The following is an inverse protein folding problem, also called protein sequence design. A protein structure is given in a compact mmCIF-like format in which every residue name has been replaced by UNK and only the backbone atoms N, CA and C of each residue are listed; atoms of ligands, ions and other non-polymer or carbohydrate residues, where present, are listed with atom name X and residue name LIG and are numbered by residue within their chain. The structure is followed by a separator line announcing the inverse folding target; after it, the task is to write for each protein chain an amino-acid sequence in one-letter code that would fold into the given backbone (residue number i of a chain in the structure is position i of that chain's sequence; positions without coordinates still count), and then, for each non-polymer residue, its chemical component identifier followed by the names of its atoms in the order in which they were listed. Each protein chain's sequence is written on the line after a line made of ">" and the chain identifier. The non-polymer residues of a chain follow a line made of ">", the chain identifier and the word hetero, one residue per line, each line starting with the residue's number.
data_IF_610328766239
#
_entry.id   IF_610328766239
#
_cell.length_a   1.000
_cell.length_b   1.000
_cell.length_c   1.000
_cell.angle_alpha   90.00
_cell.angle_beta   90.00
_cell.angle_gamma   90.00
#
_symmetry.space_group_name_H-M   'P 1'
#
loop_
_entity.id
_entity.type
_entity.pdbx_description
1 polymer ?
#
# COMPACT_ATOMS: atom_id res chain seq x y z
N UNK A 1 -28.60 -47.80 -7.91
CA UNK A 1 -28.22 -47.23 -6.56
C UNK A 1 -27.08 -48.35 -6.39
N UNK A 2 -26.11 -49.34 -6.88
CA UNK A 2 -24.88 -49.89 -6.67
C UNK A 2 -24.06 -49.30 -7.63
N UNK A 3 -24.27 -48.18 -8.69
CA UNK A 3 -23.36 -47.40 -9.68
C UNK A 3 -23.23 -45.92 -8.91
N UNK A 4 -23.98 -45.64 -7.92
CA UNK A 4 -23.97 -44.55 -6.89
C UNK A 4 -23.14 -44.58 -5.95
N UNK A 5 -22.94 -45.74 -5.36
CA UNK A 5 -22.14 -45.99 -3.76
C UNK A 5 -20.72 -46.46 -4.03
N UNK A 6 -20.31 -47.03 -5.61
CA UNK A 6 -18.89 -46.92 -6.03
C UNK A 6 -18.48 -45.54 -6.42
N UNK A 7 -19.64 -44.72 -6.58
CA UNK A 7 -18.50 -42.76 -7.09
C UNK A 7 -18.59 -42.15 -5.81
N UNK A 8 -19.35 -42.51 -4.68
CA UNK A 8 -19.39 -42.11 -3.50
C UNK A 8 -17.72 -42.48 -2.96
N UNK A 9 -17.50 -43.65 -3.10
CA UNK A 9 -16.44 -44.39 -2.55
C UNK A 9 -15.27 -44.00 -3.36
N UNK A 10 -15.14 -44.21 -4.25
CA UNK A 10 -14.77 -43.53 -5.18
C UNK A 10 -13.55 -41.83 -5.21
N UNK A 11 -15.05 -41.31 -4.96
CA UNK A 11 -14.56 -40.08 -4.05
C UNK A 11 -14.11 -39.90 -2.38
N UNK A 12 -14.59 -40.66 -2.05
CA UNK A 12 -13.98 -40.63 -0.83
C UNK A 12 -12.61 -41.15 -0.26
N UNK A 13 -12.44 -42.15 -1.18
CA UNK A 13 -10.80 -42.42 -1.49
C UNK A 13 -9.94 -41.50 -2.13
N UNK A 14 -10.24 -40.93 -2.54
CA UNK A 14 -9.68 -39.78 -3.53
C UNK A 14 -9.12 -38.78 -2.55
N UNK A 15 -10.40 -38.06 -1.57
CA UNK A 15 -10.44 -36.91 -0.26
C UNK A 15 -9.34 -37.57 0.74
N UNK A 16 -9.07 -39.30 0.92
CA UNK A 16 -8.15 -39.62 1.78
C UNK A 16 -6.77 -39.51 2.06
N UNK A 17 -6.55 -38.61 0.87
CA UNK A 17 -4.95 -38.45 0.75
C UNK A 17 -4.65 -37.12 0.25
N UNK A 18 -5.26 -35.97 -0.07
CA UNK A 18 -5.03 -34.60 0.18
C UNK A 18 -5.07 -33.90 1.27
N UNK A 19 -3.95 -33.66 2.20
CA UNK A 19 -4.40 -32.96 3.13
C UNK A 19 -3.55 -31.37 2.99
N UNK A 20 -4.20 -30.76 3.14
CA UNK A 20 -4.09 -29.47 3.02
C UNK A 20 -2.93 -28.63 4.34
N UNK A 21 -1.92 -28.31 3.49
CA UNK A 21 -1.21 -28.05 4.74
C UNK A 21 -1.52 -26.75 5.27
N UNK A 22 -2.16 -26.31 6.32
CA UNK A 22 -2.73 -25.20 7.10
C UNK A 22 -1.27 -24.36 7.89
N UNK A 23 -1.03 -23.17 7.84
CA UNK A 23 -0.16 -22.62 8.88
C UNK A 23 -0.84 -20.98 9.03
N UNK A 24 -1.07 -21.08 10.22
CA UNK A 24 -0.87 -19.83 11.10
C UNK A 24 0.51 -19.33 11.01
N UNK A 25 0.42 -17.64 10.73
CA UNK A 25 1.08 -16.83 10.81
C UNK A 25 0.94 -15.51 11.04
N UNK A 26 1.86 -14.66 11.81
CA UNK A 26 1.55 -13.49 11.91
C UNK A 26 2.91 -12.95 12.36
N UNK A 27 3.15 -11.67 12.27
CA UNK A 27 4.09 -10.42 12.66
C UNK A 27 3.31 -9.65 13.88
N UNK A 28 3.61 -9.22 14.85
CA UNK A 28 3.51 -8.21 16.19
C UNK A 28 4.39 -6.92 16.03
N UNK A 29 4.55 -6.21 15.37
CA UNK A 29 5.70 -4.75 15.76
C UNK A 29 5.00 -3.76 16.40
N UNK A 30 5.91 -3.52 17.49
CA UNK A 30 5.59 -2.14 18.13
C UNK A 30 6.62 -1.48 18.79
N UNK A 31 6.51 -0.14 18.02
CA UNK A 31 7.37 0.61 18.73
C UNK A 31 7.21 2.07 19.79
N UNK A 32 7.98 2.46 20.32
CA UNK A 32 8.04 3.70 20.96
C UNK A 32 8.87 4.64 20.73
N UNK A 33 8.08 5.67 20.18
CA UNK A 33 9.16 6.98 19.64
C UNK A 33 8.62 7.96 19.89
N UNK A 34 8.82 9.18 19.01
CA UNK A 34 8.89 10.44 19.14
C UNK A 34 9.01 11.15 17.82
N UNK A 35 7.98 12.03 17.02
CA UNK A 35 7.44 12.80 16.32
C UNK A 35 7.88 14.44 16.57
N UNK A 36 8.56 14.87 16.12
CA UNK A 36 9.07 15.81 15.64
C UNK A 36 8.22 17.05 14.75
N UNK A 37 7.49 18.29 15.25
CA UNK A 37 6.77 18.96 14.38
C UNK A 37 5.49 18.52 13.79
N UNK A 38 4.40 17.78 14.60
CA UNK A 38 3.25 16.81 14.42
C UNK A 38 2.40 18.32 14.39
N UNK A 39 1.60 18.08 13.14
CA UNK A 39 0.78 19.67 13.27
C UNK A 39 -0.99 18.83 13.57
N UNK A 40 -0.89 17.80 14.03
CA UNK A 40 -2.36 16.94 14.22
C UNK A 40 -2.20 15.81 15.46
N UNK A 41 -3.53 15.91 16.39
CA UNK A 41 -2.95 15.31 17.58
C UNK A 41 -3.26 13.60 17.33
N UNK A 42 -3.35 13.24 16.09
CA UNK A 42 -2.94 11.13 16.07
C UNK A 42 -1.50 10.84 16.04
N UNK A 43 -1.16 10.60 17.02
CA UNK A 43 -0.24 10.08 17.35
C UNK A 43 0.33 8.18 16.38
N UNK A 44 -0.88 8.17 16.01
CA UNK A 44 -0.53 6.50 15.32
C UNK A 44 -0.44 6.79 14.37
N UNK A 45 -0.48 8.43 13.32
CA UNK A 45 0.50 8.16 11.96
C UNK A 45 1.11 9.44 12.39
N UNK A 46 2.47 9.16 11.56
CA UNK A 46 3.30 10.64 11.45
C UNK A 46 2.23 11.40 10.34
N UNK A 47 2.06 12.64 10.49
CA UNK A 47 1.50 13.49 9.77
C UNK A 47 1.56 13.76 8.50
N UNK A 48 0.79 12.60 8.15
CA UNK A 48 0.88 12.91 6.56
C UNK A 48 0.16 14.42 6.51
N UNK A 49 1.07 14.39 4.84
CA UNK A 49 1.41 16.26 4.04
C UNK A 49 0.09 16.47 4.48
N UNK A 50 -1.15 17.01 5.32
CA UNK A 50 -1.86 17.25 5.23
C UNK A 50 -1.69 18.70 5.94
N UNK A 51 -1.53 20.12 5.44
CA UNK A 51 -1.12 21.45 6.28
C UNK A 51 -2.39 21.75 6.96
N UNK A 52 -2.86 21.15 8.04
CA UNK A 52 -3.34 21.72 8.68
C UNK A 52 -3.12 23.06 9.33
N UNK A 53 -3.95 23.95 8.51
CA UNK A 53 -3.60 25.27 9.27
C UNK A 53 -2.40 25.32 10.04
N UNK A 54 -1.90 26.41 8.98
CA UNK A 54 -0.18 27.11 9.03
C UNK A 54 -0.24 27.81 11.15
N UNK A 55 -1.30 27.81 11.61
CA UNK A 55 -1.45 28.49 12.92
C UNK A 55 -1.21 27.52 14.21
N UNK A 56 -1.50 25.99 13.85
CA UNK A 56 -1.02 25.57 14.93
C UNK A 56 0.62 25.50 15.32
N UNK A 57 1.23 25.28 16.40
CA UNK A 57 2.28 25.55 17.02
C UNK A 57 2.99 23.82 17.24
N UNK A 58 4.46 23.39 16.13
CA UNK A 58 4.67 22.72 15.85
C UNK A 58 5.06 21.71 17.07
N UNK A 59 4.42 20.58 17.41
CA UNK A 59 4.79 20.06 18.49
C UNK A 59 5.11 19.09 18.61
N UNK A 60 6.33 18.59 19.57
CA UNK A 60 6.54 17.09 19.71
C UNK A 60 5.80 16.25 20.43
N UNK A 61 4.79 14.59 19.77
CA UNK A 61 4.71 13.97 20.22
C UNK A 61 5.19 12.43 20.57
N UNK A 62 5.17 11.66 21.71
CA UNK A 62 5.86 10.54 22.11
C UNK A 62 4.57 10.02 22.35
N UNK A 63 4.92 8.55 21.39
CA UNK A 63 3.74 7.57 21.31
C UNK A 63 4.15 5.64 21.31
N UNK A 64 3.10 5.14 21.72
CA UNK A 64 3.86 3.81 21.03
C UNK A 64 3.22 4.04 19.37
N UNK A 65 3.85 3.46 18.72
CA UNK A 65 3.60 3.03 17.42
C UNK A 65 3.59 1.94 16.78
N UNK A 66 2.49 1.51 16.01
CA UNK A 66 2.31 0.18 15.27
C UNK A 66 2.98 -0.18 14.25
N UNK A 67 3.83 -0.57 14.00
CA UNK A 67 4.42 -1.33 12.59
C UNK A 67 5.67 -0.60 12.26
N UNK A 68 7.10 -0.46 13.24
CA UNK A 68 8.03 0.07 13.11
C UNK A 68 8.72 -0.17 11.44
N UNK A 69 8.71 -1.28 11.81
CA UNK A 69 9.46 -2.12 10.86
C UNK A 69 8.32 -3.00 9.72
N UNK A 70 7.55 -3.57 10.46
CA UNK A 70 6.62 -4.05 9.65
C UNK A 70 5.12 -4.04 10.12
N UNK A 71 3.96 -3.47 9.39
CA UNK A 71 2.52 -3.73 10.04
C UNK A 71 2.30 -5.12 10.76
N UNK A 72 2.02 -4.64 11.77
CA UNK A 72 1.17 -5.85 12.52
C UNK A 72 0.16 -6.30 11.66
N UNK A 73 0.35 -7.97 11.87
CA UNK A 73 -0.77 -8.62 11.10
C UNK A 73 -0.80 -9.95 11.34
N UNK A 74 -1.70 -11.25 11.08
CA UNK A 74 -2.03 -12.58 11.11
C UNK A 74 -2.69 -12.59 10.37
N UNK A 75 -2.29 -14.12 10.07
CA UNK A 75 -3.06 -14.63 8.39
C UNK A 75 -3.24 -16.08 8.68
N UNK A 76 -3.67 -16.92 7.79
CA UNK A 76 -4.05 -18.10 7.27
C UNK A 76 -3.48 -18.54 6.40
N UNK A 77 -2.85 -19.34 5.69
CA UNK A 77 -2.49 -19.98 4.45
C UNK A 77 -1.98 -21.16 4.50
N UNK A 78 -2.79 -21.81 3.00
CA UNK A 78 -2.65 -22.92 3.01
C UNK A 78 -2.07 -23.38 1.40
N UNK A 79 -1.72 -24.91 1.00
CA UNK A 79 -1.42 -25.42 -0.18
C UNK A 79 -2.16 -26.64 -0.14
N UNK A 80 -2.97 -27.28 -1.19
CA UNK A 80 -3.12 -28.87 -1.06
C UNK A 80 -2.27 -29.05 -2.34
N UNK A 81 -1.47 -30.68 -2.63
CA UNK A 81 -1.00 -30.52 -3.51
C UNK A 81 -1.94 -31.35 -4.44
N UNK A 82 -2.10 -31.15 -5.83
CA UNK A 82 -2.81 -31.64 -6.59
C UNK A 82 -2.60 -32.94 -7.80
N UNK A 83 -0.74 -32.82 -7.39
CA UNK A 83 -0.08 -33.61 -8.23
C UNK A 83 0.29 -33.07 -9.80
N UNK A 84 1.27 -33.94 -10.58
CA UNK A 84 1.85 -33.40 -11.28
C UNK A 84 2.74 -31.88 -11.27
N UNK A 85 2.62 -31.42 -10.17
CA UNK A 85 3.30 -30.40 -9.52
C UNK A 85 2.90 -29.06 -9.58
N UNK A 86 1.55 -29.42 -9.40
CA UNK A 86 0.36 -28.06 -9.22
C UNK A 86 -0.25 -28.34 -8.07
N UNK A 87 -0.20 -27.24 -7.49
CA UNK A 87 -0.95 -27.06 -5.82
C UNK A 87 -2.47 -25.74 -5.86
N UNK A 88 -2.90 -26.33 -4.98
CA UNK A 88 -4.16 -25.15 -5.06
C UNK A 88 -3.21 -24.39 -3.80
N UNK A 89 -3.50 -23.00 -3.72
CA UNK A 89 -3.19 -22.45 -2.54
C UNK A 89 -4.48 -21.13 -2.34
N UNK A 90 -4.31 -20.65 -1.09
CA UNK A 90 -4.79 -19.63 -0.37
C UNK A 90 -3.84 -19.10 0.87
N UNK A 91 -4.55 -17.28 0.65
CA UNK A 91 -4.04 -16.65 1.64
C UNK A 91 -4.96 -15.66 2.08
N UNK A 92 -5.28 -15.82 3.59
CA UNK A 92 -6.46 -14.49 4.65
C UNK A 92 -5.45 -14.15 5.49
N UNK A 93 -5.27 -12.84 5.56
CA UNK A 93 -4.37 -11.95 6.27
C UNK A 93 -5.21 -10.85 6.56
N UNK A 94 -5.15 -9.89 7.59
CA UNK A 94 -5.50 -9.70 8.51
C UNK A 94 -4.34 -8.79 9.14
N UNK A 95 -4.14 -7.19 8.90
CA UNK A 95 -3.60 -6.45 9.09
C UNK A 95 -4.70 -5.36 10.98
N UNK A 96 -3.35 -5.32 11.96
CA UNK A 96 -4.27 -5.00 13.21
C UNK A 96 -3.20 -3.69 13.35
N UNK A 97 -3.86 -2.81 14.76
CA UNK A 97 -3.00 -2.24 15.23
C UNK A 97 -2.98 -2.68 16.49
N UNK A 98 -1.04 -3.11 16.92
CA UNK A 98 -1.06 -3.49 17.94
C UNK A 98 -1.11 -2.09 19.15
N UNK A 99 -1.00 -0.95 19.45
CA UNK A 99 -1.59 -0.19 19.92
C UNK A 99 -2.96 -0.35 20.62
N UNK A 100 -3.82 -0.36 20.03
CA UNK A 100 -5.23 -0.36 20.38
C UNK A 100 -6.47 -1.81 19.86
N UNK A 101 -5.42 -2.94 19.62
CA UNK A 101 -6.10 -3.91 19.49
C UNK A 101 -7.29 -4.13 18.01
N UNK A 102 -7.54 -3.00 17.39
CA UNK A 102 -8.34 -2.67 16.51
C UNK A 102 -7.77 -3.02 15.12
N UNK A 103 -8.91 -3.08 14.05
CA UNK A 103 -8.76 -3.82 12.78
C UNK A 103 -8.03 -2.11 11.85
N UNK A 104 -6.37 -2.11 11.27
CA UNK A 104 -5.80 -1.69 10.11
C UNK A 104 -7.25 -1.08 9.24
N UNK A 105 -7.06 0.25 8.66
CA UNK A 105 -7.39 0.67 7.20
C UNK A 105 -8.65 0.94 6.99
N UNK A 106 -9.76 1.46 8.79
CA UNK A 106 -11.17 1.44 8.36
C UNK A 106 -11.86 2.39 7.38
N UNK A 107 -10.69 3.86 7.11
CA UNK A 107 -11.58 4.12 6.12
C UNK A 107 -11.11 4.21 4.54
N UNK A 108 -9.77 3.47 4.51
CA UNK A 108 -9.21 3.13 3.35
C UNK A 108 -9.92 1.65 2.94
N UNK A 109 -10.45 1.14 3.90
CA UNK A 109 -11.42 -0.57 3.39
C UNK A 109 -12.33 0.34 2.59
N UNK A 110 -13.55 1.44 2.95
CA UNK A 110 -14.35 1.77 2.28
C UNK A 110 -14.23 2.20 0.92
N UNK A 111 -12.91 2.94 0.86
CA UNK A 111 -12.55 3.30 -0.41
C UNK A 111 -12.04 2.50 -1.58
N UNK A 112 -11.43 0.89 -0.99
CA UNK A 112 -10.92 -0.02 -1.96
C UNK A 112 -12.00 -1.10 -2.40
N UNK A 113 -13.31 -0.62 -1.47
CA UNK A 113 -14.54 -1.91 -1.96
C UNK A 113 -15.96 -1.17 -2.68
N UNK A 114 -15.40 -0.74 -4.12
CA UNK A 114 -15.86 0.08 -4.80
C UNK A 114 -16.86 -0.37 -5.29
N UNK A 115 -17.07 -1.91 -5.46
CA UNK A 115 -18.17 -2.73 -6.14
C UNK A 115 -19.36 -2.90 -4.75
N UNK A 116 -19.97 -2.04 -4.54
CA UNK A 116 -21.13 -2.29 -3.15
C UNK A 116 -21.78 -1.18 -3.41
N UNK A 117 -22.66 -0.85 -4.77
CA UNK A 117 -23.96 0.22 -4.84
C UNK A 117 -24.97 0.05 -4.09
N UNK A 118 -24.96 -1.06 -2.97
CA UNK A 118 -26.26 -0.90 -2.56
C UNK A 118 -25.97 -0.92 -0.77
N UNK A 119 -26.82 0.39 -0.25
CA UNK A 119 -27.09 1.14 0.67
C UNK A 119 -27.43 -0.27 2.14
N UNK A 120 -26.48 -1.40 1.91
CA UNK A 120 -26.62 -1.94 3.40
C UNK A 120 -25.56 -1.77 3.98
N UNK A 121 -25.79 -0.47 4.93
CA UNK A 121 -25.36 -0.26 6.21
C UNK A 121 -25.26 -1.05 7.45
N UNK A 122 -25.51 -2.48 7.55
CA UNK A 122 -25.05 -3.50 8.02
C UNK A 122 -23.93 -4.34 7.74
N UNK A 123 -23.71 -4.09 6.72
CA UNK A 123 -22.23 -4.95 6.17
C UNK A 123 -21.01 -3.90 6.07
N UNK A 124 -21.00 -2.75 6.50
CA UNK A 124 -19.85 -1.34 6.26
C UNK A 124 -19.94 -1.05 7.59
N UNK A 125 -18.47 -2.30 8.57
CA UNK A 125 -18.07 -1.28 9.50
C UNK A 125 -16.84 -0.38 8.98
N UNK A 126 -16.80 0.59 9.47
CA UNK A 126 -15.63 1.20 9.21
C UNK A 126 -14.04 0.21 9.48
N UNK A 127 -14.46 -0.70 10.44
CA UNK A 127 -13.46 -1.90 11.24
C UNK A 127 -13.75 -2.63 10.22
N UNK A 128 -14.25 -2.74 9.00
CA UNK A 128 -14.86 -3.83 8.30
C UNK A 128 -14.37 -4.63 7.15
N UNK A 129 -13.19 -4.71 7.15
CA UNK A 129 -12.31 -6.13 6.16
C UNK A 129 -11.74 -6.72 7.55
N UNK A 130 -12.13 -8.04 7.59
CA UNK A 130 -11.66 -8.66 8.67
C UNK A 130 -10.23 -8.91 7.95
N UNK A 131 -9.94 -9.48 6.33
CA UNK A 131 -8.93 -9.46 5.53
C UNK A 131 -8.33 -8.48 4.62
N UNK A 132 -8.32 -7.43 5.44
CA UNK A 132 -7.86 -5.78 4.83
C UNK A 132 -6.38 -6.13 3.87
N UNK A 133 -5.73 -7.01 4.05
CA UNK A 133 -4.77 -7.26 3.74
C UNK A 133 -4.62 -8.23 2.25
N UNK A 134 -5.05 -9.44 2.50
CA UNK A 134 -5.00 -10.34 1.58
C UNK A 134 -6.28 -11.41 1.69
N UNK A 135 -6.72 -11.78 0.33
CA UNK A 135 -7.95 -12.95 0.68
C UNK A 135 -8.22 -13.29 -0.71
N UNK A 136 -6.77 -13.85 -1.12
CA UNK A 136 -7.30 -14.94 -2.36
C UNK A 136 -6.91 -16.19 -2.76
N UNK A 137 -7.58 -16.77 -3.44
CA UNK A 137 -7.17 -18.47 -3.90
C UNK A 137 -6.61 -18.55 -5.44
N UNK A 138 -5.77 -19.27 -5.63
CA UNK A 138 -5.20 -19.98 -6.77
C UNK A 138 -4.66 -20.56 -6.89
N UNK A 139 -3.97 -21.77 -8.13
CA UNK A 139 -3.10 -22.45 -8.55
C UNK A 139 -1.87 -22.22 -8.68
N UNK A 140 -1.07 -22.64 -8.37
CA UNK A 140 0.61 -22.60 -7.84
C UNK A 140 1.60 -24.18 -9.03
N UNK A 141 1.92 -23.79 -9.66
CA UNK A 141 2.66 -24.61 -10.56
C UNK A 141 3.94 -24.70 -11.27
N UNK A 142 5.23 -25.31 -11.00
CA UNK A 142 6.43 -25.48 -11.40
C UNK A 142 6.68 -25.01 -12.40
N UNK A 143 5.83 -25.08 -13.51
CA UNK A 143 6.40 -24.96 -14.55
C UNK A 143 5.53 -23.59 -14.92
N UNK A 144 4.32 -23.15 -15.06
CA UNK A 144 3.15 -22.48 -15.34
C UNK A 144 3.39 -20.99 -14.82
N UNK A 145 3.62 -21.44 -13.13
CA UNK A 145 4.12 -20.11 -12.38
C UNK A 145 2.36 -20.48 -11.79
N UNK A 146 2.10 -18.99 -11.50
CA UNK A 146 1.22 -19.34 -9.78
C UNK A 146 -0.31 -18.00 -10.42
N UNK A 147 -1.13 -18.46 -10.15
CA UNK A 147 -2.43 -17.51 -10.85
C UNK A 147 -3.66 -17.68 -9.56
N UNK A 148 -3.33 -16.00 -9.23
CA UNK A 148 -4.29 -16.02 -8.31
C UNK A 148 -5.65 -14.98 -8.50
N UNK A 149 -7.15 -15.28 -7.73
CA UNK A 149 -8.12 -14.67 -7.81
C UNK A 149 -8.45 -14.20 -6.52
N UNK A 150 -8.84 -12.78 -6.47
CA UNK A 150 -9.52 -12.20 -4.92
C UNK A 150 -8.50 -10.76 -4.77
N UNK A 151 -8.61 -10.51 -3.26
CA UNK A 151 -7.94 -9.64 -2.79
C UNK A 151 -5.87 -9.94 -2.71
N UNK A 152 -5.24 -8.90 -3.05
CA UNK A 152 -4.16 -9.72 -2.88
C UNK A 152 -3.02 -8.08 -3.17
N UNK A 153 -1.64 -8.18 -3.25
CA UNK A 153 -0.85 -7.17 -3.24
C UNK A 153 -0.56 -6.84 -5.09
N UNK A 154 -0.55 -5.58 -5.02
CA UNK A 154 -0.27 -5.10 -6.56
C UNK A 154 1.69 -5.55 -7.02
N UNK A 155 1.51 -5.72 -8.46
CA UNK A 155 2.84 -5.96 -8.97
C UNK A 155 4.11 -4.71 -8.09
N UNK A 156 3.63 -3.62 -7.97
CA UNK A 156 4.61 -3.12 -7.03
C UNK A 156 5.22 -3.05 -5.75
N UNK A 157 4.43 -3.76 -5.08
CA UNK A 157 4.65 -3.96 -4.04
C UNK A 157 5.61 -5.26 -4.32
N UNK A 158 5.28 -6.41 -4.87
CA UNK A 158 6.52 -7.46 -5.04
C UNK A 158 8.07 -6.85 -5.60
N UNK A 159 8.22 -5.32 -5.42
CA UNK A 159 9.44 -5.13 -5.82
C UNK A 159 9.56 -4.50 -4.87
N UNK A 160 9.14 -3.48 -3.86
CA UNK A 160 9.46 -2.74 -2.82
C UNK A 160 10.37 -3.65 -1.61
N UNK A 161 9.82 -4.68 -1.09
CA UNK A 161 10.05 -4.80 -0.19
C UNK A 161 11.48 -5.76 -0.42
N UNK A 162 11.85 -5.96 -1.69
CA UNK A 162 13.17 -6.22 -2.06
C UNK A 162 14.22 -5.00 -2.45
N UNK A 163 13.79 -3.94 -2.77
CA UNK A 163 14.70 -2.80 -3.67
C UNK A 163 14.81 -1.67 -2.46
N UNK A 164 13.48 -1.29 -1.86
CA UNK A 164 13.28 -0.08 -1.17
C UNK A 164 15.21 -0.31 -0.22
N UNK A 165 15.87 0.75 -0.34
CA UNK A 165 17.27 1.13 0.97
C UNK A 165 17.03 0.38 2.00
N UNK A 166 15.43 1.00 2.90
CA UNK A 166 15.73 0.74 4.45
C UNK A 166 14.25 -0.74 4.33
N UNK A 167 14.34 -1.24 3.24
CA UNK A 167 13.25 -2.50 3.37
C UNK A 167 11.97 -2.32 3.76
N UNK A 168 11.84 -1.42 3.26
CA UNK A 168 10.52 -0.68 3.06
C UNK A 168 9.68 -0.26 4.29
N UNK A 169 10.51 -0.26 5.22
CA UNK A 169 10.47 -0.18 7.15
C UNK A 169 9.17 0.95 6.68
N UNK A 170 8.00 0.26 7.80
CA UNK A 170 6.88 1.27 8.14
C UNK A 170 6.82 2.84 8.05
N UNK A 171 7.77 2.83 9.55
CA UNK A 171 7.96 4.34 9.96
C UNK A 171 9.22 4.93 9.32
N UNK A 172 9.87 4.41 8.57
CA UNK A 172 10.87 4.97 8.14
C UNK A 172 11.54 4.72 7.18
N UNK A 173 10.73 4.05 6.10
CA UNK A 173 10.88 4.38 4.35
C UNK A 173 9.42 5.05 3.89
N UNK A 174 9.69 6.34 3.42
CA UNK A 174 8.70 7.07 2.33
C UNK A 174 8.19 6.24 1.65
N UNK A 175 8.42 5.08 0.96
CA UNK A 175 7.41 4.09 0.20
C UNK A 175 7.03 3.15 1.47
N UNK A 176 6.88 2.62 2.35
CA UNK A 176 6.33 2.12 3.33
C UNK A 176 5.26 3.20 4.44
N UNK A 177 5.38 4.24 3.80
CA UNK A 177 4.63 5.06 4.89
C UNK A 177 3.46 5.69 4.29
N UNK A 178 2.31 5.06 5.28
CA UNK A 178 0.94 5.36 4.96
C UNK A 178 1.01 6.98 5.03
N UNK A 179 0.22 7.41 3.66
CA UNK A 179 -0.35 8.61 3.50
C UNK A 179 1.10 9.52 2.78
N UNK A 180 2.42 9.23 2.37
CA UNK A 180 3.23 9.55 1.00
C UNK A 180 2.61 9.11 0.15
N UNK A 181 2.24 10.24 -1.34
CA UNK A 181 2.03 9.53 -2.60
C UNK A 181 3.22 8.45 -3.17
N UNK A 182 2.83 7.51 -3.31
CA UNK A 182 3.57 6.48 -3.84
C UNK A 182 3.72 5.51 -2.69
N UNK A 183 3.73 5.98 -1.23
CA UNK A 183 3.52 5.00 0.23
C UNK A 183 2.15 4.25 0.04
N UNK A 184 2.39 2.91 0.86
CA UNK A 184 1.27 2.01 1.63
C UNK A 184 0.48 2.69 2.07
N UNK A 185 -0.77 2.92 1.26
CA UNK A 185 -1.93 3.33 2.06
C UNK A 185 -2.40 4.83 1.69
N UNK A 186 -1.29 5.34 1.69
CA UNK A 186 -1.42 6.92 0.76
C UNK A 186 -2.45 6.79 -0.29
N UNK A 187 -2.43 8.21 -0.84
CA UNK A 187 -3.61 8.54 -1.70
C UNK A 187 -3.30 7.32 -3.29
N UNK A 188 -2.56 6.80 -2.75
CA UNK A 188 -2.44 5.88 -4.40
C UNK A 188 -2.43 4.31 -3.85
N UNK A 189 -3.57 3.31 -4.52
CA UNK A 189 -4.33 2.07 -4.33
C UNK A 189 -3.17 1.46 -4.56
N UNK A 190 -1.40 1.32 -5.24
CA UNK A 190 -0.92 0.40 -5.96
C UNK A 190 -0.91 -0.41 -5.17
N UNK A 191 -0.68 -0.62 -3.65
CA UNK A 191 -0.22 -1.81 -3.07
C UNK A 191 -1.15 -2.96 -2.85
N UNK A 192 -2.52 -2.46 -2.93
CA UNK A 192 -3.59 -3.65 -2.83
C UNK A 192 -4.52 -3.35 -3.91
N UNK A 193 -5.46 -4.59 -5.15
CA UNK A 193 -6.63 -4.67 -5.31
C UNK A 193 -7.44 -5.33 -4.93
N UNK A 194 -8.31 -5.05 -4.77
CA UNK A 194 -9.72 -6.08 -4.75
C UNK A 194 -9.84 -6.77 -6.17
N UNK A 195 -10.85 -7.93 -6.18
CA UNK A 195 -11.60 -8.37 -7.64
C UNK A 195 -10.23 -8.92 -8.57
N UNK A 196 -9.48 -8.40 -8.22
CA UNK A 196 -8.23 -9.28 -8.76
C UNK A 196 -8.13 -10.52 -9.17
N UNK A 197 -7.36 -10.71 -10.64
CA UNK A 197 -6.31 -11.71 -11.16
C UNK A 197 -5.26 -11.32 -10.71
N UNK A 198 -4.07 -12.20 -10.79
CA UNK A 198 -2.71 -11.59 -10.71
C UNK A 198 -2.28 -13.14 -11.06
N UNK A 199 -0.95 -12.74 -12.32
CA UNK A 199 -0.42 -13.94 -12.79
C UNK A 199 1.27 -13.55 -12.39
N UNK A 200 1.87 -15.03 -11.70
CA UNK A 200 3.82 -14.56 -11.74
C UNK A 200 4.28 -15.99 -11.93
N UNK A 201 5.42 -15.54 -12.15
CA UNK A 201 5.99 -16.64 -12.86
C UNK A 201 8.04 -16.33 -13.24
N UNK A 202 8.92 -17.19 -12.49
CA UNK A 202 10.04 -16.97 -12.88
C UNK A 202 10.58 -17.84 -13.95
N UNK A 203 11.35 -17.55 -15.04
CA UNK A 203 11.83 -18.13 -16.20
C UNK A 203 13.21 -18.11 -16.15
N UNK A 204 14.01 -19.13 -15.52
CA UNK A 204 15.37 -18.61 -14.97
C UNK A 204 15.48 -17.49 -14.32
N UNK A 205 16.37 -16.40 -14.57
CA UNK A 205 16.77 -15.22 -13.86
C UNK A 205 15.61 -14.56 -13.95
N UNK A 206 14.47 -14.70 -14.88
CA UNK A 206 13.61 -13.78 -15.17
C UNK A 206 12.51 -13.82 -14.78
N UNK A 207 11.55 -12.57 -13.84
CA UNK A 207 10.70 -12.84 -13.23
C UNK A 207 9.68 -12.29 -14.04
N UNK A 208 8.40 -12.37 -14.18
CA UNK A 208 7.38 -11.95 -14.59
C UNK A 208 6.18 -11.84 -14.12
N UNK A 209 4.97 -10.72 -14.10
CA UNK A 209 4.05 -10.52 -13.61
C UNK A 209 3.31 -10.13 -14.24
N UNK A 210 1.47 -9.96 -13.80
CA UNK A 210 0.71 -9.14 -14.16
C UNK A 210 -0.61 -9.29 -13.80
N UNK A 211 -1.10 -8.41 -13.46
CA UNK A 211 -2.42 -8.35 -12.63
C UNK A 211 -3.88 -7.66 -13.80
N UNK A 212 -4.73 -8.11 -13.55
CA UNK A 212 -5.94 -7.04 -13.33
C UNK A 212 -6.89 -7.01 -12.43
N UNK A 213 -7.75 -5.67 -12.47
CA UNK A 213 -8.46 -6.06 -11.39
C UNK A 213 -9.86 -5.84 -12.28
N UNK A 214 -10.93 -6.66 -11.87
CA UNK A 214 -12.54 -6.24 -12.50
C UNK A 214 -13.13 -5.41 -11.95
N UNK A 215 -13.28 -4.03 -12.83
CA UNK A 215 -14.21 -2.78 -12.22
C UNK A 215 -15.33 -3.53 -11.39
N UNK A 216 -16.09 -4.66 -12.39
CA UNK A 216 -17.58 -4.68 -11.93
C UNK A 216 -18.70 -3.78 -11.76
N UNK A 217 -18.24 -3.08 -12.38
CA UNK A 217 -19.65 -2.11 -12.73
C UNK A 217 -20.49 -2.48 -13.98
N UNK A 218 -22.30 -2.49 -13.79
CA UNK A 218 -23.09 -2.73 -14.74
C UNK A 218 -23.00 -2.01 -15.93
N UNK A 219 -22.62 -3.64 -16.90
CA UNK A 219 -22.76 -2.56 -18.20
C UNK A 219 -21.20 -2.09 -18.62
N UNK A 220 -20.28 -1.94 -17.75
CA UNK A 220 -18.99 -1.49 -18.27
C UNK A 220 -17.89 -2.60 -17.27
N UNK A 221 -16.84 -2.42 -17.69
CA UNK A 221 -15.89 -3.29 -16.71
C UNK A 221 -14.59 -2.42 -16.97
N UNK A 222 -14.67 -1.12 -17.01
CA UNK A 222 -13.69 -0.04 -17.05
C UNK A 222 -13.69 0.81 -16.01
N UNK A 223 -14.94 1.12 -15.25
CA UNK A 223 -14.74 2.23 -14.02
C UNK A 223 -14.18 0.99 -12.85
N UNK A 224 -13.45 1.66 -12.19
CA UNK A 224 -12.39 1.03 -10.83
C UNK A 224 -11.75 0.00 -11.31
N UNK A 225 -12.04 -0.50 -12.71
CA UNK A 225 -10.92 -1.43 -12.83
C UNK A 225 -9.20 -1.10 -12.58
N UNK A 226 -7.97 -1.93 -12.78
CA UNK A 226 -6.93 -1.59 -12.46
C UNK A 226 -6.09 -2.59 -13.17
N UNK A 227 -5.20 -2.72 -14.10
CA UNK A 227 -4.00 -3.19 -14.35
C UNK A 227 -2.53 -3.12 -14.01
N UNK A 228 -1.73 -4.06 -13.90
CA UNK A 228 -0.06 -3.50 -13.80
C UNK A 228 0.44 -5.16 -14.84
N UNK A 229 2.05 -4.68 -14.68
CA UNK A 229 2.60 -5.47 -15.11
C UNK A 229 4.09 -5.31 -14.63
N UNK A 230 4.78 -6.64 -14.13
CA UNK A 230 5.81 -6.26 -13.81
C UNK A 230 7.30 -7.07 -15.08
N UNK A 231 8.30 -7.15 -14.89
CA UNK A 231 9.65 -7.66 -15.28
C UNK A 231 10.84 -7.50 -14.68
N UNK A 232 11.18 -8.70 -14.05
CA UNK A 232 12.78 -8.33 -13.62
C UNK A 232 13.85 -9.22 -13.88
N UNK A 233 15.00 -8.87 -13.75
CA UNK A 233 16.37 -10.04 -14.00
C UNK A 233 17.15 -9.89 -12.70
N UNK A 234 17.43 -11.00 -11.97
CA UNK A 234 18.09 -11.09 -11.32
C UNK A 234 19.36 -12.52 -11.49
N UNK A 235 20.54 -12.02 -11.60
CA UNK A 235 21.49 -13.15 -11.71
C UNK A 235 22.59 -12.74 -10.57
N UNK A 236 23.12 -13.14 -10.32
CA UNK A 236 24.68 -13.42 -9.09
C UNK A 236 24.26 -12.17 -8.47
N UNK A 237 25.09 -11.02 -8.42
CA UNK A 237 25.16 -10.13 -7.60
C UNK A 237 24.14 -9.00 -7.72
N UNK A 238 24.05 -8.93 -9.37
CA UNK A 238 22.80 -7.38 -9.68
C UNK A 238 21.16 -8.39 -9.70
N UNK A 239 20.43 -6.96 -9.48
CA UNK A 239 18.99 -7.25 -9.90
C UNK A 239 18.52 -6.12 -10.31
N UNK A 240 17.83 -6.29 -10.77
CA UNK A 240 16.71 -5.35 -11.59
C UNK A 240 15.36 -5.54 -11.87
N UNK A 241 14.35 -4.46 -11.26
CA UNK A 241 12.98 -4.84 -11.63
C UNK A 241 12.27 -3.40 -12.15
N UNK A 242 11.56 -3.33 -12.91
CA UNK A 242 10.64 -3.31 -13.69
C UNK A 242 8.64 -2.88 -13.57
N UNK A 243 8.15 -2.17 -13.44
CA UNK A 243 6.82 -2.29 -13.48
C UNK A 243 5.70 -1.23 -13.65
N UNK A 244 5.10 -1.44 -14.46
CA UNK A 244 4.03 -0.50 -14.49
C UNK A 244 2.38 -0.23 -13.78
N UNK A 245 1.67 0.53 -13.20
CA UNK A 245 0.74 0.14 -13.19
C UNK A 245 -0.42 1.44 -13.62
N UNK A 246 -1.71 0.80 -13.94
CA UNK A 246 -3.09 1.90 -14.16
C UNK A 246 -4.50 2.02 -13.45
N UNK A 247 -5.28 2.54 -12.50
CA UNK A 247 -6.18 2.31 -11.93
C UNK A 247 -7.12 3.56 -12.64
N UNK A 248 -8.39 3.33 -12.62
CA UNK A 248 -9.00 3.99 -13.63
C UNK A 248 -10.37 4.23 -12.09
N UNK A 249 -10.78 5.69 -12.47
CA UNK A 249 -11.72 6.18 -11.01
C UNK A 249 -11.54 5.52 -10.21
N UNK A 250 -10.24 5.83 -9.46
CA UNK A 250 -10.10 5.58 -8.30
C UNK A 250 -10.47 6.04 -7.04
N UNK A 251 -10.95 6.00 -6.03
CA UNK A 251 -11.70 7.11 -5.00
C UNK A 251 -10.56 6.62 -3.59
N UNK A 252 -9.88 7.95 -3.50
CA UNK A 252 -9.35 8.02 -2.15
C UNK A 252 -10.14 8.88 -0.88
N UNK A 253 -10.28 8.69 0.01
CA UNK A 253 -11.29 9.18 0.87
C UNK A 253 -10.66 9.41 2.39
N UNK A 254 -10.91 10.45 2.90
CA UNK A 254 -10.78 10.50 4.38
C UNK A 254 -12.20 10.72 5.13
N UNK A 255 -12.27 10.12 6.70
CA UNK A 255 -13.36 10.50 7.14
C UNK A 255 -13.39 12.06 7.71
N UNK A 256 -14.68 12.92 7.78
CA UNK A 256 -14.50 14.46 8.18
C UNK A 256 -15.16 13.99 9.96
N UNK A 257 -14.77 14.85 11.04
CA UNK A 257 -15.33 14.91 12.29
C UNK A 257 -16.39 14.62 11.98
N UNK A 258 -17.44 14.76 10.88
CA UNK A 258 -18.85 14.81 11.27
C UNK A 258 -19.85 13.42 10.90
N UNK A 259 -18.54 12.52 10.91
CA UNK A 259 -19.15 11.13 10.61
C UNK A 259 -19.29 11.33 9.06
N UNK A 260 -18.90 11.63 7.88
CA UNK A 260 -18.88 12.12 6.88
C UNK A 260 -17.76 11.47 6.02
N UNK A 261 -17.88 10.84 4.66
CA UNK A 261 -16.65 10.62 4.01
C UNK A 261 -16.26 11.49 2.73
N UNK A 262 -15.41 12.23 2.86
CA UNK A 262 -15.05 13.15 2.05
C UNK A 262 -13.91 12.63 1.19
N UNK A 263 -14.01 12.17 -0.21
CA UNK A 263 -13.39 11.46 -1.54
C UNK A 263 -13.24 12.38 -2.68
N UNK A 264 -11.75 11.62 -2.64
CA UNK A 264 -11.03 12.33 -4.12
C UNK A 264 -11.31 11.03 -5.35
N UNK A 265 -11.99 11.89 -6.46
CA UNK A 265 -11.46 10.61 -7.51
C UNK A 265 -10.96 10.88 -8.45
N UNK A 266 -10.24 10.19 -9.18
CA UNK A 266 -9.10 9.77 -10.33
C UNK A 266 -8.74 9.21 -10.51
N UNK A 267 -8.15 9.16 -12.03
CA UNK A 267 -7.17 8.10 -12.78
C UNK A 267 -6.04 8.22 -12.61
N UNK A 268 -5.24 7.03 -12.34
CA UNK A 268 -4.07 6.80 -11.76
C UNK A 268 -3.05 6.15 -12.75
N UNK A 269 -2.07 6.17 -12.69
CA UNK A 269 -0.69 5.65 -13.91
C UNK A 269 0.33 6.04 -13.07
N UNK A 270 1.05 4.62 -13.21
CA UNK A 270 3.19 4.58 -12.39
C UNK A 270 3.56 3.99 -12.94
N UNK A 271 4.84 4.15 -13.40
CA UNK A 271 6.03 2.74 -13.76
C UNK A 271 6.78 3.22 -12.42
N UNK A 272 7.50 2.03 -12.24
CA UNK A 272 8.65 1.77 -11.41
C UNK A 272 9.70 0.86 -12.03
N UNK A 273 10.84 1.43 -11.86
CA UNK A 273 12.18 0.56 -11.75
C UNK A 273 13.45 0.94 -10.79
N UNK A 274 13.61 -0.45 -10.59
CA UNK A 274 14.64 -0.44 -9.06
C UNK A 274 15.41 -1.35 -9.34
N UNK A 275 16.42 -0.70 -9.17
CA UNK A 275 18.11 -1.87 -8.76
C UNK A 275 18.57 -1.95 -8.03
N UNK A 276 19.45 -3.66 -7.33
CA UNK A 276 20.34 -3.67 -7.13
C UNK A 276 21.18 -4.50 -7.00
N UNK A 277 22.57 -4.07 -5.91
CA UNK A 277 23.81 -4.95 -6.06
C UNK A 277 24.32 -4.92 -4.84
N UNK A 278 24.82 -6.42 -4.81
CA UNK A 278 25.80 -6.63 -3.40
C UNK A 278 26.91 -6.69 -3.76
N UNK A 279 27.81 -5.96 -3.28
CA UNK A 279 29.39 -5.59 -3.47
C UNK A 279 29.80 -6.61 -3.28
N UNK A 280 29.64 -7.12 -1.59
CA UNK A 280 30.01 -8.59 -1.10
C UNK A 280 29.08 -9.25 -0.39
N UNK A 281 29.44 -9.87 0.72
CA UNK A 281 28.27 -10.93 1.62
C UNK A 281 27.57 -9.89 3.03
N UNK A 282 28.15 -8.63 2.47
CA UNK A 282 27.73 -8.03 4.13
C UNK A 282 27.29 -6.79 3.37
N UNK A 283 27.52 -5.69 1.78
CA UNK A 283 26.70 -4.47 1.47
C UNK A 283 26.14 -4.56 0.32
N UNK A 284 24.97 -4.18 0.32
CA UNK A 284 24.24 -4.45 -1.32
C UNK A 284 23.81 -2.70 -1.14
N UNK A 285 23.76 -2.85 -2.16
CA UNK A 285 23.39 -1.00 -2.48
C UNK A 285 21.83 -1.19 -3.22
N UNK A 286 21.27 -0.38 -3.54
CA UNK A 286 20.02 -0.32 -3.71
C UNK A 286 19.70 1.16 -4.66
N UNK A 287 18.80 1.33 -5.38
CA UNK A 287 18.24 2.38 -6.10
C UNK A 287 16.76 2.60 -6.75
N UNK A 288 16.26 3.61 -7.12
CA UNK A 288 14.69 3.69 -7.50
C UNK A 288 14.86 4.80 -7.80
N UNK A 289 14.00 4.41 -8.89
CA UNK A 289 12.79 5.51 -9.54
C UNK A 289 11.09 5.15 -9.76
N UNK A 290 10.45 6.03 -9.54
CA UNK A 290 9.48 5.54 -9.43
C UNK A 290 8.27 7.17 -9.87
N UNK A 291 7.61 7.26 -10.60
CA UNK A 291 6.33 8.02 -10.83
C UNK A 291 5.06 8.23 -11.71
N UNK A 292 4.44 9.00 -10.91
CA UNK A 292 3.34 8.44 -10.09
C UNK A 292 2.40 9.57 -11.46
N UNK A 293 1.46 9.53 -12.09
CA UNK A 293 0.53 10.82 -12.95
C UNK A 293 -1.01 10.43 -12.55
N UNK A 294 -1.41 11.19 -11.41
CA UNK A 294 -3.10 11.24 -11.14
C UNK A 294 -3.51 12.56 -12.02
N UNK A 295 -4.76 11.69 -12.79
CA UNK A 295 -5.29 12.48 -13.89
C UNK A 295 -7.33 12.79 -13.82
N UNK A 296 -7.56 13.71 -14.37
CA UNK A 296 -8.84 13.54 -14.76
C UNK A 296 -9.55 11.83 -14.46
N UNK A 297 -10.95 11.73 -13.43
CA UNK A 297 -11.18 10.39 -13.71
C UNK A 297 -11.17 10.15 -14.68
N UNK A 298 -12.18 9.03 -15.26
CA UNK A 298 -12.68 8.69 -17.16
C UNK A 298 -14.26 8.78 -16.90
N UNK A 299 -14.95 8.65 -16.14
CA UNK A 299 -16.27 8.44 -15.47
C UNK A 299 -16.76 9.39 -14.66
N UNK A 300 -16.40 10.58 -14.74
CA UNK A 300 -17.23 11.66 -13.95
C UNK A 300 -18.47 11.85 -13.70
N UNK A 301 -19.59 11.50 -14.57
CA UNK A 301 -20.91 11.21 -14.14
C UNK A 301 -21.60 9.99 -13.42
N UNK A 302 -20.02 8.53 -13.49
CA UNK A 302 -20.82 7.58 -12.24
C UNK A 302 -20.60 8.25 -11.00
N UNK A 303 -19.39 9.25 -10.98
CA UNK A 303 -18.64 9.66 -9.74
C UNK A 303 -19.41 10.73 -9.14
N UNK A 304 -20.50 11.77 -10.09
CA UNK A 304 -21.52 13.04 -9.47
C UNK A 304 -22.54 12.10 -8.93
N UNK A 305 -22.98 11.20 -9.07
CA UNK A 305 -24.14 9.92 -8.93
C UNK A 305 -23.77 9.32 -7.66
N UNK A 306 -22.36 9.81 -7.08
CA UNK A 306 -22.17 9.58 -5.98
C UNK A 306 -22.76 10.96 -4.20
N UNK A 307 -22.31 11.82 -4.99
CA UNK A 307 -22.47 12.75 -4.30
C UNK A 307 -23.74 13.31 -4.17
N UNK A 308 -24.26 13.41 -2.63
CA UNK A 308 -25.68 13.58 -2.10
C UNK A 308 -26.62 12.11 -1.71
N UNK A 309 -26.52 10.87 -2.29
CA UNK A 309 -26.87 9.35 -2.25
C UNK A 309 -26.73 9.30 -0.58
N UNK A 310 -27.33 8.38 -0.07
CA UNK A 310 -27.43 7.94 1.48
C UNK A 310 -26.37 7.07 1.63
N UNK A 311 -24.81 7.63 1.05
CA UNK A 311 -23.43 6.86 0.97
C UNK A 311 -23.12 5.55 0.68
N UNK A 312 -21.83 6.06 0.14
CA UNK A 312 -21.20 4.77 0.05
C UNK A 312 -21.07 4.35 1.55
N UNK A 313 -21.26 3.28 1.29
CA UNK A 313 -21.55 2.01 2.72
C UNK A 313 -22.32 2.64 3.88
N UNK A 314 -23.33 3.46 3.66
CA UNK A 314 -24.41 3.47 4.60
C UNK A 314 -23.59 5.00 5.58
N UNK A 315 -22.38 5.11 5.00
CA UNK A 315 -21.96 6.73 5.16
C UNK A 315 -21.91 7.92 4.58
N UNK A 316 -22.68 8.84 4.87
CA UNK A 316 -22.92 10.22 3.98
C UNK A 316 -21.45 10.82 3.39
N UNK A 317 -21.66 10.55 2.24
CA UNK A 317 -20.23 11.32 1.54
C UNK A 317 -20.84 12.87 1.58
N UNK A 318 -19.59 13.42 2.28
CA UNK A 318 -19.49 15.02 2.51
C UNK A 318 -19.30 15.35 1.70
N UNK A 319 -18.43 15.51 0.39
CA UNK A 319 -17.78 15.99 -0.64
C UNK A 319 -17.38 15.07 -1.41
N UNK A 320 -17.42 14.98 -2.89
CA UNK A 320 -16.86 14.62 -3.77
C UNK A 320 -15.91 15.23 -4.42
N UNK A 321 -14.45 15.18 -4.81
CA UNK A 321 -13.35 15.76 -5.39
C UNK A 321 -12.99 15.52 -6.08
N UNK A 322 -13.17 16.06 -7.41
CA UNK A 322 -12.37 15.09 -8.98
C UNK A 322 -10.95 15.76 -9.27
N UNK A 323 -10.18 14.95 -9.52
CA UNK A 323 -9.08 15.76 -9.90
C UNK A 323 -9.34 16.35 -11.20
N UNK A 324 -8.74 17.47 -11.23
CA UNK A 324 -8.87 18.44 -12.72
C UNK A 324 -8.26 18.19 -13.68
N UNK A 325 -6.80 18.18 -13.41
CA UNK A 325 -5.30 18.79 -14.02
C UNK A 325 -4.55 17.46 -13.53
N UNK A 326 -3.91 17.15 -14.83
CA UNK A 326 -2.84 16.14 -14.35
C UNK A 326 -1.58 16.75 -13.04
N UNK A 327 -1.46 15.34 -12.45
CA UNK A 327 -0.65 15.98 -11.25
C UNK A 327 0.69 15.00 -11.25
N UNK A 328 2.12 15.47 -11.71
CA UNK A 328 2.57 14.25 -10.98
C UNK A 328 3.18 14.03 -10.38
N UNK A 329 4.03 13.15 -9.37
CA UNK A 329 4.90 13.09 -8.95
C UNK A 329 5.95 11.79 -9.02
N UNK A 330 7.08 12.54 -8.59
CA UNK A 330 8.56 11.51 -8.56
C UNK A 330 9.34 11.21 -7.85
N UNK A 331 9.68 10.18 -7.36
CA UNK A 331 10.39 9.64 -6.62
C UNK A 331 11.77 8.83 -6.73
N UNK A 332 12.74 9.24 -6.28
CA UNK A 332 13.89 8.83 -6.31
C UNK A 332 14.14 8.54 -5.14
N UNK A 333 15.04 7.05 -4.91
CA UNK A 333 15.67 6.15 -3.98
C UNK A 333 16.85 5.82 -4.15
N UNK A 334 17.97 5.86 -3.07
CA UNK A 334 19.35 5.85 -3.40
C UNK A 334 19.67 5.04 -1.79
N UNK A 335 20.23 4.45 -1.45
CA UNK A 335 20.99 3.38 -0.50
C UNK A 335 21.40 2.25 -0.17
N UNK A 336 21.02 1.45 0.75
CA UNK A 336 21.19 0.05 1.10
C UNK A 336 21.47 -0.56 2.33
N UNK A 337 21.85 -1.45 2.50
CA UNK A 337 22.26 -2.32 4.19
C UNK A 337 23.28 -2.68 3.91
N UNK A 338 23.82 -3.19 5.51
CA UNK A 338 25.36 -3.54 5.57
C UNK A 338 25.32 -4.13 6.77
N UNK A 339 25.91 -5.15 6.95
CA UNK A 339 25.73 -6.19 8.12
C UNK A 339 27.18 -6.31 8.61
N UNK A 340 26.77 -6.00 9.83
CA UNK A 340 27.98 -5.94 10.33
C UNK A 340 28.52 -7.24 11.52
N UNK A 341 27.44 -7.74 11.42
CA UNK A 341 27.25 -9.58 11.88
C UNK A 341 26.05 -10.14 11.48
N UNK A 342 25.94 -10.91 10.88
CA UNK A 342 24.60 -12.11 10.70
C UNK A 342 23.32 -11.69 11.75
N UNK A 343 23.40 -11.29 12.60
CA UNK A 343 22.48 -10.33 13.58
C UNK A 343 22.42 -8.92 13.67
N UNK A 344 23.53 -7.84 13.08
CA UNK A 344 23.11 -6.88 12.80
C UNK A 344 23.42 -6.20 11.63
N UNK A 345 22.19 -5.43 11.17
CA UNK A 345 21.79 -4.55 10.22
C UNK A 345 21.60 -3.65 9.92
N UNK A 346 22.16 -2.47 9.68
CA UNK A 346 22.45 -1.32 9.17
C UNK A 346 21.96 -1.06 7.67
N UNK A 347 20.75 -0.45 7.98
CA UNK A 347 19.83 0.02 6.45
C UNK A 347 19.83 1.74 6.46
N UNK A 348 20.47 1.79 5.22
CA UNK A 348 20.41 3.62 4.98
C UNK A 348 19.84 3.78 3.47
N UNK A 349 18.73 5.21 3.78
CA UNK A 349 17.84 5.54 2.52
C UNK A 349 18.10 7.50 2.45
N UNK A 350 18.18 7.69 1.44
CA UNK A 350 17.48 9.43 0.75
C UNK A 350 16.71 8.93 -0.38
N UNK A 351 15.53 9.98 -0.53
CA UNK A 351 14.50 9.66 -0.82
C UNK A 351 14.48 11.04 -1.47
N UNK A 352 13.91 11.29 -2.49
CA UNK A 352 13.92 12.87 -3.10
C UNK A 352 12.41 12.54 -3.81
N UNK A 353 11.35 12.81 -3.60
CA UNK A 353 9.74 13.34 -3.75
C UNK A 353 9.96 14.87 -4.22
N UNK A 354 9.34 14.83 -5.75
CA UNK A 354 9.08 16.02 -6.63
C UNK A 354 7.44 15.98 -7.33
N UNK A 355 7.25 16.99 -6.55
CA UNK A 355 5.82 17.45 -7.18
C UNK A 355 6.00 17.98 -8.18
N UNK A 356 5.52 18.05 -9.33
CA UNK A 356 5.55 18.93 -10.43
C UNK A 356 4.34 20.27 -10.27
N UNK A 357 4.55 21.68 -10.72
CA UNK A 357 3.80 22.44 -10.44
C UNK A 357 2.60 21.78 -10.84
N UNK A 358 1.46 22.18 -9.87
CA UNK A 358 -0.05 22.13 -10.22
C UNK A 358 -0.54 23.35 -10.70
N UNK A 359 -1.01 23.76 -11.76
CA UNK A 359 -1.47 24.85 -12.24
C UNK A 359 -0.53 25.89 -12.82
N UNK A 360 -0.15 26.10 -14.28
CA UNK A 360 0.90 26.69 -14.29
C UNK A 360 1.16 28.03 -14.27
N UNK A 361 0.21 28.73 -13.88
CA UNK A 361 0.12 30.32 -12.91
C UNK A 361 0.55 30.70 -11.84
N UNK A 362 0.85 30.25 -10.98
CA UNK A 362 1.61 30.79 -9.65
C UNK A 362 2.47 29.49 -8.73
N UNK A 363 2.84 28.58 -8.92
CA UNK A 363 3.44 27.09 -8.19
C UNK A 363 4.52 27.13 -8.68
N UNK A 364 5.48 27.34 -7.72
CA UNK A 364 7.13 26.42 -7.93
C UNK A 364 6.50 25.18 -7.53
N UNK A 365 7.39 24.03 -8.19
CA UNK A 365 7.41 22.84 -7.64
C UNK A 365 7.99 22.35 -6.01
N UNK A 366 7.09 21.82 -5.54
CA UNK A 366 7.09 21.19 -4.31
C UNK A 366 8.28 20.20 -4.18
N UNK A 367 8.78 19.96 -3.11
CA UNK A 367 9.80 18.70 -2.79
C UNK A 367 10.21 18.87 -1.47
N UNK A 368 10.02 16.92 -1.21
CA UNK A 368 10.72 16.77 -0.29
C UNK A 368 12.14 15.70 -0.06
N UNK A 369 12.61 15.99 0.93
CA UNK A 369 13.91 14.85 1.01
C UNK A 369 13.76 14.30 2.23
N UNK A 370 13.87 12.79 2.17
CA UNK A 370 13.95 12.10 3.50
C UNK A 370 15.00 11.58 3.70
N UNK A 371 15.78 11.32 4.62
CA UNK A 371 16.62 10.94 5.43
C UNK A 371 16.45 9.90 6.48
N UNK A 372 17.05 8.53 6.01
CA UNK A 372 16.65 7.73 6.63
C UNK A 372 17.80 6.48 7.34
N UNK A 373 17.47 5.90 8.54
CA UNK A 373 18.67 5.07 9.35
C UNK A 373 17.46 4.14 9.77
N UNK A 374 17.96 2.81 10.15
CA UNK A 374 17.31 1.62 10.57
C UNK A 374 18.53 0.74 11.03
N UNK A 375 18.76 0.65 12.05
CA UNK A 375 19.30 -0.44 13.13
C UNK A 375 18.71 -1.65 13.47
N UNK A 376 18.90 -2.80 12.77
CA UNK A 376 17.85 -3.83 13.30
C UNK A 376 18.97 -4.85 13.97
N UNK A 377 19.08 -5.62 15.14
CA UNK A 377 19.51 -6.58 15.99
C UNK A 377 18.94 -8.13 16.29
N UNK A 378 18.91 -8.77 14.87
CA UNK A 378 18.07 -10.33 15.38
C UNK A 378 18.16 -10.82 16.62
N UNK A 379 17.83 -10.97 17.98
CA UNK A 379 17.94 -12.17 18.79
C UNK A 379 17.63 -13.41 17.99
N UNK A 380 16.88 -13.82 17.38
CA UNK A 380 16.47 -14.94 16.53
C UNK A 380 15.88 -14.83 15.41
N UNK A 381 15.38 -15.94 14.52
CA UNK A 381 14.85 -16.14 13.14
C UNK A 381 13.52 -15.19 13.46
N UNK A 382 12.95 -15.05 14.60
CA UNK A 382 11.53 -14.80 14.80
C UNK A 382 11.42 -13.61 15.48
N UNK A 383 12.91 -12.83 16.46
CA UNK A 383 12.14 -11.82 17.16
C UNK A 383 13.44 -11.10 16.79
N UNK A 384 13.33 -10.00 16.48
CA UNK A 384 14.43 -8.45 16.08
C UNK A 384 14.04 -7.49 17.52
N UNK A 385 14.93 -6.73 17.72
CA UNK A 385 15.16 -5.09 17.88
C UNK A 385 15.73 -4.08 16.92
N UNK A 386 14.76 -3.08 17.30
CA UNK A 386 15.33 -2.29 16.10
C UNK A 386 15.06 -0.60 16.77
N UNK A 387 15.90 -0.18 16.39
CA UNK A 387 16.19 1.76 16.43
C UNK A 387 16.12 2.33 14.80
N UNK A 388 15.39 3.30 14.87
CA UNK A 388 15.58 4.00 13.63
C UNK A 388 15.55 5.50 13.48
N UNK A 389 15.28 6.46 12.56
CA UNK A 389 14.97 7.55 12.53
C UNK A 389 14.70 7.47 10.89
N UNK A 390 13.55 8.93 10.54
CA UNK A 390 13.43 9.51 9.64
C UNK A 390 13.50 11.13 9.51
N UNK A 391 14.08 11.71 9.39
CA UNK A 391 14.14 13.13 8.89
C UNK A 391 13.40 13.63 7.32
N UNK A 392 12.48 14.92 7.50
CA UNK A 392 11.86 15.10 6.34
C UNK A 392 12.00 16.15 6.22
N UNK A 393 12.59 16.89 4.87
CA UNK A 393 12.71 18.28 4.85
C UNK A 393 11.96 18.72 3.53
N UNK A 394 11.47 19.68 3.36
CA UNK A 394 10.12 20.53 2.73
C UNK A 394 10.44 21.33 2.05
N UNK A 395 10.78 21.77 0.93
CA UNK A 395 10.52 23.34 -0.04
C UNK A 395 9.03 23.42 -0.86
N UNK A 396 9.68 24.42 -1.17
CA UNK A 396 8.33 24.57 -2.15
C UNK A 396 6.96 24.83 -2.04
N UNK A 397 6.21 25.15 -3.03
CA UNK A 397 4.59 25.72 -3.42
C UNK A 397 4.14 24.58 -3.74
N UNK A 398 3.33 24.06 -2.85
CA UNK A 398 2.35 22.56 -3.95
C UNK A 398 0.79 23.54 -3.67
N UNK A 399 0.21 23.79 -5.47
CA UNK A 399 -1.29 24.32 -5.53
C UNK A 399 -1.94 23.02 -6.28
N UNK A 400 -2.86 22.38 -5.66
CA UNK A 400 -3.83 21.37 -5.61
C UNK A 400 -5.15 22.26 -6.36
N UNK A 401 -5.86 21.91 -7.59
CA UNK A 401 -6.52 22.51 -7.58
C UNK A 401 -7.75 21.20 -7.46
N UNK A 402 -8.81 21.26 -6.49
CA UNK A 402 -9.75 20.51 -6.20
C UNK A 402 -11.24 20.85 -6.85
N UNK A 403 -11.86 20.19 -7.29
CA UNK A 403 -13.04 20.42 -8.28
C UNK A 403 -13.94 20.07 -6.90
N UNK A 404 -14.97 20.77 -6.13
CA UNK A 404 -15.75 19.91 -5.53
C UNK A 404 -17.29 20.00 -6.37
N UNK A 405 -17.61 18.83 -6.51
CA UNK A 405 -19.20 18.58 -6.54
C UNK A 405 -20.22 18.76 -5.44
N UNK A 406 -20.54 19.89 -4.43
CA UNK A 406 -21.67 19.75 -4.16
C UNK A 406 -22.71 20.22 -5.05
N UNK A 407 -24.10 20.18 -5.32
CA UNK A 407 -24.91 20.43 -5.75
C UNK A 407 -24.65 21.87 -6.42
N UNK A 408 -24.04 22.55 -7.02
CA UNK A 408 -23.56 23.24 -7.66
C UNK A 408 -21.82 23.62 -7.96
N UNK A 409 -21.30 23.83 -9.24
CA UNK A 409 -20.33 23.49 -9.76
C UNK A 409 -19.36 24.84 -8.68
N UNK A 410 -18.30 24.07 -7.94
CA UNK A 410 -17.79 25.46 -7.61
C UNK A 410 -15.92 25.11 -7.15
N UNK A 411 -14.99 25.11 -8.53
CA UNK A 411 -13.97 24.57 -8.79
C UNK A 411 -12.94 25.75 -7.58
N UNK A 412 -12.84 25.04 -6.51
CA UNK A 412 -11.44 25.12 -5.16
C UNK A 412 -10.02 25.00 -5.97
N UNK A 413 -9.55 25.99 -5.47
CA UNK A 413 -8.06 25.76 -5.78
C UNK A 413 -7.60 25.93 -4.39
N UNK A 414 -6.66 24.44 -3.63
CA UNK A 414 -6.58 24.65 -1.93
C UNK A 414 -4.48 24.67 -2.95
N UNK A 415 -4.11 25.97 -2.20
CA UNK A 415 -2.70 25.87 -2.34
C UNK A 415 -1.95 25.03 -0.84
N UNK A 416 -1.21 24.74 -0.70
CA UNK A 416 -0.32 24.01 -0.04
C UNK A 416 1.27 24.49 -0.06
N UNK A 417 1.76 25.86 0.50
CA UNK A 417 3.29 25.80 1.11
C UNK A 417 3.87 25.23 1.50
N UNK A 418 5.29 24.46 1.30
CA UNK A 418 5.88 23.75 2.25
C UNK A 418 7.32 24.77 2.42
N UNK A 419 7.32 25.91 1.91
CA UNK A 419 8.60 26.63 1.97
C UNK A 419 8.81 27.08 3.36
N UNK A 420 7.76 27.12 4.35
CA UNK A 420 7.96 27.37 6.33
C UNK A 420 7.53 26.34 6.79
N UNK A 421 7.42 24.76 6.20
CA UNK A 421 6.72 23.98 7.07
C UNK A 421 8.49 23.22 7.53
N UNK A 422 8.09 22.97 8.92
CA UNK A 422 9.67 22.55 9.50
C UNK A 422 10.06 21.21 8.96
N UNK A 423 11.30 20.87 9.14
CA UNK A 423 11.54 19.59 9.22
C UNK A 423 11.17 18.87 9.66
N UNK A 424 10.23 17.82 9.54
CA UNK A 424 9.87 15.97 10.38
C UNK A 424 11.11 15.60 10.29
N UNK A 425 11.00 15.12 11.86
CA UNK A 425 11.55 13.99 12.45
C UNK A 425 11.32 13.05 12.92
N UNK A 426 11.04 11.56 12.37
CA UNK A 426 10.60 10.49 13.68
C UNK A 426 12.02 9.74 14.37
N UNK A 427 11.88 9.21 15.71
CA UNK A 427 12.94 8.54 16.06
C UNK A 427 12.15 7.15 16.99
N UNK A 428 12.20 6.26 16.74
CA UNK A 428 12.07 4.82 17.07
C UNK A 428 12.18 4.28 17.92
N UNK A 429 12.06 3.60 18.65
CA UNK A 429 12.86 1.79 19.01
C UNK A 429 11.75 1.37 19.53
N UNK A 430 11.27 -0.35 18.96
CA UNK A 430 10.79 -1.21 18.80
C UNK A 430 11.30 -2.44 18.73
N UNK A 431 10.44 -3.23 18.99
CA UNK A 431 10.69 -4.84 19.02
C UNK A 431 9.55 -5.54 17.81
N UNK A 432 10.06 -6.67 17.25
CA UNK A 432 9.39 -7.30 16.28
C UNK A 432 9.46 -8.74 16.21
N UNK A 433 8.49 -9.71 16.57
CA UNK A 433 7.89 -10.94 16.49
C UNK A 433 7.19 -11.48 15.43
N UNK A 434 7.68 -12.84 15.06
CA UNK A 434 7.03 -13.26 14.00
C UNK A 434 6.37 -14.65 14.63
N UNK A 435 5.97 -15.22 14.56
CA UNK A 435 4.90 -16.58 14.64
C UNK A 435 4.23 -17.24 13.70
#
# INVERSE_FOLDING_TARGET
>A
MKKSLLAIAALSAIAGTAQADVTLYGVIDLAVGTVSHQYNADPSFPATVNPVSATAAPNTTTAMMNGGISPSRWGIKGSEDLGGGTKAIFTLESGFDSNTGQLNNGAQALVNNTNKTTSNAAATSLDGQLFNRQAFVGLSDDQFGTLTFGRQYAVFFDIYSGYDPVQFAQLFSPLGFSGTLGGSGGATEYLRQDNAVKYANKFGDVTVGAMYKIGGQAGSNTPYSAYGLRVGYEAGNFGIQAAYEGAKDVLTGATSGAGLVNVTAQDQKAYLVAAKYKFNSDLTGKVGYQRYTLSAPSDSALLAGLAGTNGYYGYPIGTVSLVTADRTVSIFDLGGDYNFTPKLNLAVGIYGVNYDAFNTTTGAPATQRFYSALLDYSFSKRTDVYMGAMSTVNSGTRTVAVGTTTTGTSVGTATTSYDNLPTNSIFAVGVRHRF
#
